data_IF_075075699291
#
_entry.id   IF_075075699291
#
_cell.length_a   1.000
_cell.length_b   1.000
_cell.length_c   1.000
_cell.angle_alpha   90.00
_cell.angle_beta   90.00
_cell.angle_gamma   90.00
#
_symmetry.space_group_name_H-M   'P 1'
#
loop_
_entity.id
_entity.type
_entity.pdbx_description
1 polymer ?
#
# COMPACT_ATOMS: atom_id res chain seq x y z
N UNK A 1 -10.82 4.03 -17.21
CA UNK A 1 -11.20 3.79 -15.83
C UNK A 1 -12.17 3.27 -16.01
N UNK A 2 -13.27 4.02 -16.39
CA UNK A 2 -14.78 3.21 -16.89
C UNK A 2 -15.24 2.27 -17.33
N UNK A 3 -14.65 1.56 -18.16
CA UNK A 3 -14.97 0.10 -18.63
C UNK A 3 -14.01 -1.09 -17.21
N UNK A 4 -13.06 -0.42 -16.52
CA UNK A 4 -12.49 -1.50 -15.55
C UNK A 4 -13.29 -1.49 -14.55
N UNK A 5 -13.62 -0.23 -13.91
CA UNK A 5 -14.40 -0.01 -12.88
C UNK A 5 -15.67 -0.97 -13.15
N UNK A 6 -16.43 -0.92 -14.31
CA UNK A 6 -17.64 -1.54 -14.14
C UNK A 6 -17.16 -2.81 -13.94
N UNK A 7 -16.98 -3.34 -15.14
CA UNK A 7 -16.09 -4.99 -14.00
C UNK A 7 -15.87 -5.22 -12.88
N UNK A 8 -14.90 -4.44 -12.31
CA UNK A 8 -14.92 -5.04 -10.94
C UNK A 8 -16.39 -4.67 -10.07
N UNK A 9 -16.62 -3.29 -10.54
CA UNK A 9 -17.91 -3.50 -9.42
C UNK A 9 -19.13 -4.76 -9.43
N UNK A 10 -18.85 -5.49 -10.81
CA UNK A 10 -19.76 -6.77 -10.95
C UNK A 10 -19.22 -7.57 -9.84
N UNK A 11 -18.44 -7.66 -9.13
CA UNK A 11 -17.89 -8.38 -7.95
C UNK A 11 -18.65 -8.15 -6.78
N UNK A 12 -19.42 -6.94 -6.47
CA UNK A 12 -19.41 -6.39 -5.18
C UNK A 12 -20.43 -6.50 -4.62
N UNK A 13 -21.06 -8.05 -4.94
CA UNK A 13 -22.45 -8.34 -4.55
C UNK A 13 -22.03 -9.62 -4.09
N UNK A 14 -21.49 -10.18 -4.68
CA UNK A 14 -20.67 -11.97 -4.29
C UNK A 14 -20.74 -12.35 -2.83
N UNK A 15 -20.43 -11.66 -2.06
CA UNK A 15 -20.11 -11.67 -0.81
C UNK A 15 -21.15 -11.77 0.24
N UNK A 16 -21.98 -12.17 0.83
CA UNK A 16 -22.88 -12.00 1.99
C UNK A 16 -22.78 -11.83 3.42
N UNK A 17 -21.45 -11.75 3.75
CA UNK A 17 -20.46 -11.49 5.03
C UNK A 17 -20.14 -10.17 4.59
N UNK A 18 -19.90 -9.63 3.56
CA UNK A 18 -18.96 -8.12 3.85
C UNK A 18 -19.57 -7.18 2.46
N UNK A 19 -20.31 -6.32 3.27
CA UNK A 19 -20.94 -5.24 2.12
C UNK A 19 -19.60 -4.40 1.42
N UNK A 20 -19.56 -4.12 0.56
CA UNK A 20 -18.53 -3.32 -0.15
C UNK A 20 -19.45 -1.27 0.08
N UNK A 21 -18.74 -0.79 0.61
CA UNK A 21 -18.97 0.63 1.02
C UNK A 21 -18.53 1.76 0.47
N UNK A 22 -17.16 1.45 -0.39
CA UNK A 22 -16.39 2.31 -1.45
C UNK A 22 -15.43 1.42 -2.09
N UNK A 23 -15.88 1.12 -3.28
CA UNK A 23 -15.10 0.28 -4.20
C UNK A 23 -13.80 1.29 -4.61
N UNK A 24 -13.93 0.56 -6.16
CA UNK A 24 -12.94 1.63 -7.05
C UNK A 24 -12.69 2.74 -7.49
N UNK A 25 -11.76 3.26 -7.04
CA UNK A 25 -11.33 4.93 -7.39
C UNK A 25 -11.11 5.73 -6.44
N UNK A 26 -10.94 5.33 -5.13
CA UNK A 26 -10.74 6.48 -4.00
C UNK A 26 -9.50 5.82 -3.69
N UNK A 27 -9.18 6.46 -2.28
CA UNK A 27 -7.41 5.45 -1.84
C UNK A 27 -7.43 3.98 -1.18
N UNK A 28 -8.50 3.68 -1.11
CA UNK A 28 -8.73 2.81 -0.56
C UNK A 28 -10.12 1.74 -0.53
N UNK A 29 -10.16 0.56 -0.80
CA UNK A 29 -11.09 -0.15 -1.00
C UNK A 29 -12.10 -0.39 0.60
N UNK A 30 -13.78 0.10 0.68
CA UNK A 30 -14.00 -0.05 2.22
C UNK A 30 -15.08 -1.50 2.34
N UNK A 31 -15.31 -2.24 3.24
CA UNK A 31 -16.08 -3.01 2.66
C UNK A 31 -16.31 -2.89 4.42
N UNK A 32 -18.18 -3.15 4.54
CA UNK A 32 -18.81 -3.42 5.77
C UNK A 32 -18.73 -4.62 6.39
N UNK A 33 -18.15 -5.16 7.40
CA UNK A 33 -18.52 -6.77 8.07
C UNK A 33 -19.80 -6.47 9.20
N UNK A 34 -20.08 -7.55 9.65
CA UNK A 34 -20.85 -7.63 10.82
C UNK A 34 -20.33 -6.98 12.23
N UNK A 35 -21.37 -6.46 13.05
CA UNK A 35 -20.83 -5.85 13.93
C UNK A 35 -20.56 -4.59 13.63
N UNK A 36 -21.39 -3.66 12.68
CA UNK A 36 -20.69 -1.99 12.33
C UNK A 36 -19.50 -2.10 12.24
N UNK A 37 -18.48 -2.92 11.94
CA UNK A 37 -17.08 -2.87 11.75
C UNK A 37 -16.68 -2.76 10.13
N UNK A 38 -16.02 -1.51 9.80
CA UNK A 38 -15.24 -1.57 8.70
C UNK A 38 -13.67 -1.53 8.57
N UNK A 39 -13.24 -2.21 7.06
CA UNK A 39 -12.24 -2.33 6.73
C UNK A 39 -11.24 -1.82 5.46
N UNK A 40 -10.65 -1.18 5.66
CA UNK A 40 -10.06 -0.21 4.51
C UNK A 40 -8.87 -1.40 4.02
N UNK A 41 -8.83 -1.72 2.75
CA UNK A 41 -8.12 -2.57 2.07
C UNK A 41 -7.15 -1.69 1.45
N UNK A 42 -5.65 -1.39 0.83
CA UNK A 42 -5.09 -0.75 0.27
C UNK A 42 -3.88 -1.51 -0.34
N UNK A 43 -3.85 -1.35 -2.01
CA UNK A 43 -2.26 -1.77 -2.46
C UNK A 43 -1.84 -1.25 -2.83
N UNK A 44 -0.55 -1.00 -3.18
CA UNK A 44 0.26 0.19 -4.01
C UNK A 44 2.08 -0.45 -4.10
N UNK A 45 2.54 -0.12 -4.56
CA UNK A 45 3.64 -0.86 -5.33
C UNK A 45 5.25 0.70 -5.38
N UNK A 46 6.24 0.42 -4.91
CA UNK A 46 7.21 1.35 -4.95
C UNK A 46 7.49 1.92 -6.42
N UNK A 47 7.53 1.45 -7.52
CA UNK A 47 7.28 1.78 -8.80
C UNK A 47 9.13 2.02 -8.82
N UNK A 48 8.91 3.47 -9.80
CA UNK A 48 10.46 3.84 -10.12
C UNK A 48 11.51 3.96 -9.32
N UNK A 49 11.24 4.23 -8.35
CA UNK A 49 11.90 4.61 -7.60
C UNK A 49 12.79 3.67 -6.93
N UNK A 50 12.68 2.44 -7.20
CA UNK A 50 13.51 0.95 -7.03
C UNK A 50 15.30 1.21 -8.49
N UNK A 51 14.45 1.91 -9.67
CA UNK A 51 15.84 1.90 -10.40
C UNK A 51 16.65 3.38 -9.57
N UNK A 52 16.45 3.88 -9.02
CA UNK A 52 17.49 4.81 -8.04
C UNK A 52 18.18 3.83 -7.23
N UNK A 53 17.19 2.85 -6.49
CA UNK A 53 17.97 2.39 -5.43
C UNK A 53 18.92 1.25 -6.03
N UNK A 54 18.64 0.59 -7.08
CA UNK A 54 19.61 0.07 -8.27
C UNK A 54 20.63 0.84 -8.81
N UNK A 55 20.68 2.06 -8.96
CA UNK A 55 21.59 2.99 -9.25
C UNK A 55 22.80 2.84 -8.42
N UNK A 56 22.18 3.87 -6.78
CA UNK A 56 23.15 3.85 -5.67
C UNK A 56 23.35 2.82 -4.64
N UNK A 57 23.36 1.45 -4.99
CA UNK A 57 23.16 0.56 -4.44
C UNK A 57 22.54 0.42 -2.99
N UNK A 58 21.64 1.37 -2.53
CA UNK A 58 20.88 1.03 -1.55
C UNK A 58 19.40 1.21 -1.45
N UNK A 59 19.30 -0.12 -0.73
CA UNK A 59 18.18 -0.62 -0.69
C UNK A 59 17.01 -0.55 0.59
N UNK A 60 17.49 -0.32 1.97
CA UNK A 60 17.15 -0.38 3.11
C UNK A 60 16.34 0.86 3.40
N UNK A 61 15.85 2.00 2.51
CA UNK A 61 14.90 2.85 2.41
C UNK A 61 13.64 2.57 1.26
N UNK A 62 13.59 1.69 0.49
CA UNK A 62 12.70 1.73 -0.44
C UNK A 62 11.43 0.43 0.02
N UNK A 63 12.12 0.22 1.26
CA UNK A 63 10.76 -0.98 2.36
C UNK A 63 9.82 0.24 3.39
N UNK A 64 10.53 1.33 3.24
CA UNK A 64 10.18 2.33 3.92
C UNK A 64 8.83 3.10 3.33
N UNK A 65 9.25 3.46 1.95
CA UNK A 65 8.39 3.82 0.97
C UNK A 65 7.52 2.52 0.83
N UNK A 66 7.96 1.77 0.87
CA UNK A 66 6.55 0.49 0.72
C UNK A 66 5.93 0.51 1.75
N UNK A 67 5.85 0.49 3.29
CA UNK A 67 4.98 0.92 3.85
C UNK A 67 4.51 2.02 4.14
N UNK A 68 4.84 3.36 3.90
CA UNK A 68 4.61 4.77 3.64
C UNK A 68 3.59 5.10 3.06
N UNK A 69 3.73 4.01 1.83
CA UNK A 69 2.48 4.57 0.47
C UNK A 69 1.68 3.84 0.91
N UNK A 70 1.27 2.70 1.38
CA UNK A 70 0.14 1.60 1.47
C UNK A 70 -0.20 2.27 2.60
N UNK A 71 0.65 2.53 3.50
CA UNK A 71 0.17 2.94 5.04
C UNK A 71 -0.81 4.60 4.84
N UNK A 72 -0.36 5.53 4.45
CA UNK A 72 -0.53 6.88 4.35
C UNK A 72 -2.18 6.61 3.31
N UNK A 73 -2.67 5.96 2.32
CA UNK A 73 -3.67 5.87 1.82
C UNK A 73 -4.97 5.77 2.42
N UNK A 74 -4.41 4.87 3.51
CA UNK A 74 -5.38 4.03 4.35
C UNK A 74 -5.83 5.43 5.44
N UNK A 75 -4.88 5.93 6.23
CA UNK A 75 -5.16 6.86 7.03
C UNK A 75 -5.71 8.49 6.54
N UNK A 76 -5.88 8.63 5.11
CA UNK A 76 -6.26 9.61 4.42
C UNK A 76 -7.91 9.69 4.31
N UNK A 77 -8.42 8.20 4.59
CA UNK A 77 -9.78 7.78 4.66
C UNK A 77 -10.16 7.68 6.50
N UNK A 78 -9.04 7.93 7.44
CA UNK A 78 -9.36 7.68 8.84
C UNK A 78 -9.62 6.35 9.20
N UNK A 79 -8.98 5.23 8.46
CA UNK A 79 -8.38 3.89 8.96
C UNK A 79 -7.20 4.02 9.95
N UNK A 80 -7.17 3.00 10.51
CA UNK A 80 -6.38 2.66 11.73
C UNK A 80 -5.72 1.52 10.88
N UNK A 81 -4.50 1.42 10.61
CA UNK A 81 -3.19 0.45 9.87
C UNK A 81 -3.42 -0.79 10.99
N UNK A 82 -4.24 -1.95 10.56
CA UNK A 82 -4.03 -3.36 11.96
C UNK A 82 -3.22 -4.48 11.14
N UNK A 83 -2.78 -4.74 9.67
CA UNK A 83 -1.68 -5.32 8.96
C UNK A 83 -1.78 -5.03 7.61
N UNK A 84 0.21 -5.83 7.34
CA UNK A 84 0.49 -5.57 6.32
C UNK A 84 1.42 -7.25 5.37
N UNK A 85 1.09 -7.00 4.25
CA UNK A 85 1.68 -7.76 3.83
C UNK A 85 2.46 -7.48 2.70
N UNK A 86 3.64 -7.81 1.84
CA UNK A 86 4.86 -7.37 1.39
C UNK A 86 4.80 -8.76 -0.36
N UNK A 87 5.23 -8.16 -1.35
CA UNK A 87 5.40 -8.71 -2.31
C UNK A 87 6.58 -8.26 -2.90
N UNK A 88 7.71 -9.24 -2.62
CA UNK A 88 9.12 -8.49 -3.75
C UNK A 88 9.08 -9.81 -5.02
N UNK A 89 9.20 -9.17 -6.00
CA UNK A 89 9.38 -9.68 -7.16
C UNK A 89 10.73 -9.89 -7.64
N UNK A 90 11.59 -10.09 -8.13
CA UNK A 90 13.40 -10.08 -8.79
C UNK A 90 13.54 -11.26 -9.91
N UNK A 91 14.36 -10.68 -10.47
CA UNK A 91 15.24 -11.76 -11.87
C UNK A 91 15.78 -12.39 -10.99
N UNK A 92 16.27 -12.72 -9.91
CA UNK A 92 17.16 -13.31 -9.25
C UNK A 92 17.43 -13.64 -7.70
N UNK A 93 17.74 -14.67 -7.05
CA UNK A 93 17.65 -14.57 -5.76
C UNK A 93 19.17 -13.57 -5.38
N UNK A 94 18.61 -12.63 -4.14
CA UNK A 94 20.04 -11.66 -3.68
C UNK A 94 19.31 -11.27 -2.44
N UNK A 95 20.01 -12.79 -1.72
CA UNK A 95 19.41 -12.63 -0.18
C UNK A 95 19.93 -11.05 0.55
N UNK A 96 21.40 -10.97 -0.18
CA UNK A 96 21.71 -9.56 0.92
C UNK A 96 21.46 -8.55 0.48
N UNK A 97 20.64 -8.13 -0.76
CA UNK A 97 19.67 -7.12 -0.85
C UNK A 97 18.09 -6.80 -0.37
N UNK A 98 17.74 -8.48 -0.64
CA UNK A 98 16.62 -8.75 0.37
C UNK A 98 16.28 -8.45 1.47
N UNK A 99 17.74 -8.87 2.28
CA UNK A 99 17.82 -8.52 3.74
C UNK A 99 17.52 -6.80 4.45
N UNK A 100 18.39 -6.04 3.19
CA UNK A 100 18.28 -4.72 3.37
C UNK A 100 16.68 -4.36 3.29
N UNK A 101 15.89 -4.99 2.20
CA UNK A 101 14.76 -3.79 1.63
C UNK A 101 13.56 -4.88 3.09
N UNK A 102 13.81 -5.94 3.45
CA UNK A 102 13.24 -6.15 4.66
C UNK A 102 13.50 -5.66 5.91
N UNK A 103 14.58 -4.74 6.16
CA UNK A 103 14.79 -4.03 6.99
C UNK A 103 14.34 -2.96 6.73
N UNK A 104 14.42 -2.39 5.75
CA UNK A 104 13.27 -1.17 5.39
C UNK A 104 12.10 -1.14 5.89
N UNK A 105 11.26 -2.31 5.13
CA UNK A 105 10.17 -2.59 5.54
C UNK A 105 9.85 -2.75 7.32
N UNK A 106 10.48 -3.57 7.69
CA UNK A 106 10.36 -3.17 9.38
C UNK A 106 10.95 -2.07 10.11
N UNK A 107 11.31 -1.41 9.40
CA UNK A 107 12.03 0.03 9.90
C UNK A 107 10.29 0.76 10.14
N UNK A 108 10.13 0.96 8.57
CA UNK A 108 8.98 1.75 8.19
C UNK A 108 7.42 1.38 9.22
N UNK A 109 7.23 -0.07 9.25
CA UNK A 109 6.10 -0.98 9.83
C UNK A 109 6.14 -0.56 11.05
N UNK A 110 7.52 -0.34 12.40
CA UNK A 110 7.87 0.51 13.50
C UNK A 110 7.08 1.65 13.46
N UNK A 111 7.16 2.27 12.62
CA UNK A 111 7.04 3.69 12.74
C UNK A 111 5.59 4.54 12.39
N UNK A 112 4.70 3.25 11.55
CA UNK A 112 3.66 3.27 11.26
C UNK A 112 2.66 2.63 12.20
N UNK A 113 3.65 1.76 13.17
CA UNK A 113 2.62 0.85 14.16
C UNK A 113 1.52 -0.21 13.91
N UNK A 114 2.31 -0.88 12.64
CA UNK A 114 1.56 -1.83 11.57
C UNK A 114 2.45 -3.11 11.64
N UNK A 115 2.08 -4.52 12.02
CA UNK A 115 2.50 -5.62 12.17
C UNK A 115 2.68 -6.04 10.52
N UNK A 116 3.72 -7.08 10.03
CA UNK A 116 4.00 -7.46 8.86
C UNK A 116 3.52 -9.01 9.45
N UNK A 117 2.73 -9.29 8.96
CA UNK A 117 2.00 -10.77 9.12
C UNK A 117 2.57 -11.78 8.11
N UNK A 118 2.82 -11.07 6.89
CA UNK A 118 3.15 -12.19 6.15
C UNK A 118 3.92 -11.57 4.62
N UNK A 119 4.05 -12.35 3.29
CA UNK A 119 4.68 -11.88 2.34
C UNK A 119 4.79 -12.68 1.06
N UNK A 120 5.39 -12.16 0.15
CA UNK A 120 5.55 -13.34 -0.92
C UNK A 120 7.27 -13.05 -1.22
N UNK A 121 8.12 -13.65 -1.70
CA UNK A 121 9.40 -13.40 -2.52
C UNK A 121 9.19 -14.36 -4.19
N UNK A 122 8.96 -13.84 -5.29
CA UNK A 122 9.27 -14.96 -6.73
C UNK A 122 10.25 -14.46 -7.00
N UNK A 123 10.68 -15.20 -7.51
CA UNK A 123 11.94 -15.15 -8.49
C UNK A 123 11.34 -15.81 -9.94
N UNK A 124 11.52 -14.77 -10.44
CA UNK A 124 11.11 -14.30 -12.11
C UNK A 124 12.25 -13.81 -13.07
N UNK A 125 12.99 -14.98 -13.56
CA UNK A 125 14.00 -14.30 -14.70
C UNK A 125 13.82 -14.33 -15.76
N UNK A 126 12.55 -14.09 -16.49
CA UNK A 126 11.85 -14.47 -17.73
C UNK A 126 11.47 -12.74 -17.65
N UNK A 127 10.38 -11.95 -16.50
CA UNK A 127 9.90 -11.17 -16.08
C UNK A 127 10.43 -9.88 -16.38
N UNK A 128 12.35 -9.82 -16.21
CA UNK A 128 12.80 -8.73 -15.97
C UNK A 128 13.84 -8.51 -16.76
N UNK A 129 13.78 -7.83 -17.39
CA UNK A 129 14.78 -7.40 -18.26
C UNK A 129 16.62 -7.07 -18.32
N UNK A 130 17.32 -7.96 -19.18
CA UNK A 130 18.63 -7.29 -18.63
C UNK A 130 19.51 -8.10 -17.27
N UNK A 131 20.66 -8.30 -17.96
CA UNK A 131 21.57 -8.65 -17.06
C UNK A 131 21.84 -8.14 -15.33
N UNK A 132 21.64 -7.01 -15.28
CA UNK A 132 21.52 -6.21 -13.83
C UNK A 132 20.87 -7.44 -12.89
N UNK A 133 20.89 -6.73 -11.38
CA UNK A 133 19.53 -7.18 -10.42
C UNK A 133 18.56 -6.44 -11.07
N UNK A 134 17.15 -7.03 -11.06
CA UNK A 134 16.23 -6.23 -11.06
C UNK A 134 15.35 -6.80 -10.22
N UNK A 135 14.21 -5.88 -9.26
CA UNK A 135 12.89 -6.55 -8.69
C UNK A 135 11.77 -5.15 -8.62
N UNK A 136 10.80 -5.52 -8.38
CA UNK A 136 9.44 -5.08 -7.54
C UNK A 136 9.42 -5.49 -6.37
N UNK A 137 8.81 -4.16 -5.48
CA UNK A 137 8.53 -4.58 -4.28
C UNK A 137 6.91 -3.60 -4.52
N UNK A 138 6.32 -4.26 -3.41
CA UNK A 138 4.25 -3.94 -3.42
C UNK A 138 4.12 -4.25 -2.37
N UNK A 139 3.07 -3.93 -2.05
CA UNK A 139 2.67 -4.22 -0.45
C UNK A 139 0.86 -3.97 -0.78
N UNK A 140 0.46 -4.81 0.60
CA UNK A 140 -0.64 -4.44 0.77
C UNK A 140 -1.28 -4.35 2.52
N UNK A 141 -1.80 -3.18 2.87
CA UNK A 141 -2.18 -2.66 4.20
C UNK A 141 -3.85 -3.16 4.35
N UNK A 142 -4.06 -3.69 5.66
CA UNK A 142 -5.59 -3.59 5.97
C UNK A 142 -5.50 -2.87 7.37
N UNK A 143 -6.54 -2.11 7.10
CA UNK A 143 -7.28 -1.17 8.23
C UNK A 143 -8.20 -1.35 8.29
N UNK A 144 -8.36 -0.94 9.92
CA UNK A 144 -10.16 -0.70 10.74
C UNK A 144 -10.29 0.51 10.68
N UNK A 145 -11.82 0.51 10.44
CA UNK A 145 -12.55 2.13 10.40
C UNK A 145 -13.52 2.32 11.18
N UNK A 146 -13.87 3.18 12.15
CA UNK A 146 -15.56 3.30 12.28
C UNK A 146 -16.01 4.22 11.62
N UNK A 147 -17.43 4.07 11.85
CA UNK A 147 -18.04 4.87 10.50
C UNK A 147 -18.18 6.79 11.01
N UNK A 148 -17.84 6.44 12.32
CA UNK A 148 -17.99 8.28 12.97
C UNK A 148 -16.68 8.93 12.02
N UNK A 149 -15.75 8.25 12.21
CA UNK A 149 -14.05 8.42 11.38
C UNK A 149 -13.85 8.68 9.95
N UNK A 150 -14.93 8.06 9.19
CA UNK A 150 -14.74 7.72 8.16
C UNK A 150 -14.73 8.59 6.75
N UNK A 151 -13.76 9.26 5.90
CA UNK A 151 -13.76 10.52 5.59
C UNK A 151 -13.26 10.55 4.01
N UNK A 152 -14.56 10.34 3.24
CA UNK A 152 -14.61 10.60 2.17
C UNK A 152 -14.35 11.58 1.66
N UNK A 153 -14.25 12.80 1.89
CA UNK A 153 -14.19 14.04 1.50
C UNK A 153 -15.72 15.07 1.33
N UNK A 154 -16.71 14.11 1.66
CA UNK A 154 -18.04 14.98 1.39
C UNK A 154 -18.02 16.09 2.28
N UNK A 155 -17.46 16.37 3.43
CA UNK A 155 -17.86 17.57 4.26
C UNK A 155 -16.46 19.09 4.12
N UNK A 156 -15.08 18.34 2.77
CA UNK A 156 -15.03 19.62 2.20
C UNK A 156 -15.72 20.60 2.05
N UNK A 157 -15.33 21.96 2.45
CA UNK A 157 -16.28 23.00 1.64
C UNK A 157 -14.83 24.47 1.84
N UNK A 158 -15.59 25.56 1.16
CA UNK A 158 -14.98 26.52 0.64
C UNK A 158 -14.99 27.31 2.24
N UNK A 159 -13.59 28.14 2.22
CA UNK A 159 -13.33 28.45 3.74
C UNK A 159 -12.80 27.18 4.52
N UNK A 160 -12.12 25.98 4.45
CA UNK A 160 -11.52 25.62 5.15
C UNK A 160 -10.13 25.61 5.44
N UNK A 161 -9.73 25.06 6.12
CA UNK A 161 -8.22 25.27 6.52
C UNK A 161 -7.13 24.15 5.59
N UNK A 162 -6.67 24.20 4.90
CA UNK A 162 -5.45 23.64 4.38
C UNK A 162 -3.76 23.78 5.41
N UNK A 163 -3.70 22.71 5.68
CA UNK A 163 -2.34 22.75 6.38
C UNK A 163 -1.55 21.56 5.73
N UNK A 164 -0.07 22.33 5.59
CA UNK A 164 0.73 21.41 4.62
C UNK A 164 1.85 20.16 5.65
N UNK A 165 2.57 19.92 5.78
CA UNK A 165 3.09 18.86 6.70
C UNK A 165 4.66 19.19 5.52
N UNK A 166 5.65 19.31 5.48
CA UNK A 166 7.16 19.40 5.47
C UNK A 166 7.32 18.51 4.61
N UNK A 167 8.11 17.94 3.62
CA UNK A 167 8.83 16.36 3.26
C UNK A 167 10.07 16.29 4.17
N UNK A 168 10.15 15.64 4.11
CA UNK A 168 11.74 14.84 4.75
C UNK A 168 12.50 14.41 3.43
N UNK A 169 11.99 14.59 2.04
CA UNK A 169 12.73 14.06 1.12
C UNK A 169 11.99 13.67 0.01
N UNK A 170 12.37 13.08 -1.31
CA UNK A 170 12.53 12.39 -1.95
C UNK A 170 10.94 10.80 -1.70
N UNK A 171 9.77 10.92 -1.91
CA UNK A 171 8.83 10.14 -1.62
C UNK A 171 8.34 9.31 -2.84
N UNK A 172 7.82 7.92 -2.85
CA UNK A 172 8.12 7.39 -3.78
C UNK A 172 6.54 7.75 -4.67
N UNK A 173 5.83 8.32 -4.03
CA UNK A 173 4.50 9.03 -4.73
C UNK A 173 4.49 10.56 -4.26
#
# INVERSE_FOLDING_TARGET
HGAIGQIISSTHKIQKLAKVVHGFGHYAGIVEIPGNKFLATHTDGVGTKIIIANMLKKYDTIGIDCIAMNVNDIICIGATPISFVDYIAANKNNQNIFKKVVRGLAKGAKQAQVPIIGGETAIMPDLFSGKSFAMDLAGTVVGIISKKDMMLGKSIKSGDVIIGVKSSGLHSN
#
